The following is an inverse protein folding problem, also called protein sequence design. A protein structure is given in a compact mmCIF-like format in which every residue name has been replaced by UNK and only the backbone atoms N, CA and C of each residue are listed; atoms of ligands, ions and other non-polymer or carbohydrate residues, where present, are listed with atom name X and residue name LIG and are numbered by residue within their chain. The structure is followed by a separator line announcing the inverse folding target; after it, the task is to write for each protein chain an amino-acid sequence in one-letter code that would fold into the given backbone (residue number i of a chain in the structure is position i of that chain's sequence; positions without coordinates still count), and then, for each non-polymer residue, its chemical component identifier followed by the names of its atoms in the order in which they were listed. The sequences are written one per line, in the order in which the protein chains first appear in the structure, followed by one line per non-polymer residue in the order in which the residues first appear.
data_IF_502150786934
#
_entry.id   IF_502150786934
#
_cell.length_a   1.000
_cell.length_b   1.000
_cell.length_c   1.000
_cell.angle_alpha   90.00
_cell.angle_beta   90.00
_cell.angle_gamma   90.00
#
_symmetry.space_group_name_H-M   'P 1'
#
loop_
_entity.id
_entity.type
_entity.pdbx_description
1 polymer ?
#
# COMPACT_ATOMS: atom_id res chain seq x y z
N UNK A 1 23.34 7.43 8.70
CA UNK A 1 21.90 8.36 8.83
C UNK A 1 21.00 7.15 7.85
N UNK A 2 20.00 6.44 8.08
CA UNK A 2 19.20 6.37 7.18
C UNK A 2 18.86 6.85 6.33
N UNK A 3 18.90 7.28 5.00
CA UNK A 3 18.26 7.32 3.28
C UNK A 3 17.28 7.97 3.99
N UNK A 4 16.81 9.35 3.91
CA UNK A 4 15.45 10.01 4.87
C UNK A 4 14.39 9.43 3.35
N UNK A 5 14.51 9.60 2.22
CA UNK A 5 13.66 9.60 1.30
C UNK A 5 14.01 8.40 0.47
N UNK A 6 13.33 7.28 0.73
CA UNK A 6 13.05 5.71 0.50
C UNK A 6 11.47 5.23 0.25
N UNK A 7 11.76 4.39 -0.95
CA UNK A 7 10.61 3.61 -1.07
C UNK A 7 10.75 2.36 -0.70
N UNK A 8 10.25 1.71 0.44
CA UNK A 8 9.83 0.17 0.57
C UNK A 8 8.96 0.07 0.63
N UNK A 9 8.67 -1.02 -0.49
CA UNK A 9 7.69 -2.03 -1.16
C UNK A 9 7.40 -3.17 -0.24
N UNK A 10 6.24 -3.45 0.13
CA UNK A 10 5.58 -4.78 1.10
C UNK A 10 4.78 -5.75 1.06
N UNK A 11 5.23 -6.79 0.33
CA UNK A 11 4.34 -7.50 -0.91
C UNK A 11 3.81 -8.96 0.00
N UNK A 12 2.89 -9.42 0.15
CA UNK A 12 2.75 -10.96 0.56
C UNK A 12 1.03 -11.36 0.44
N UNK A 13 0.37 -12.39 1.16
CA UNK A 13 -0.95 -12.93 1.38
C UNK A 13 -2.12 -12.24 1.85
N UNK A 14 -3.41 -12.17 1.95
CA UNK A 14 -3.64 -11.56 2.44
C UNK A 14 -3.85 -11.20 4.07
N UNK A 15 -3.53 -12.26 4.94
CA UNK A 15 -3.45 -12.03 6.50
C UNK A 15 -1.88 -12.07 6.73
N UNK A 16 -1.14 -11.86 5.87
CA UNK A 16 0.48 -11.63 6.24
C UNK A 16 1.35 -9.86 6.36
N UNK A 17 -0.07 -8.75 6.47
CA UNK A 17 0.25 -7.66 6.71
C UNK A 17 -0.34 -7.39 7.96
N UNK A 18 -0.40 -8.30 9.26
CA UNK A 18 -0.31 -7.86 10.60
C UNK A 18 1.15 -7.34 10.90
N UNK A 19 1.87 -6.64 10.56
CA UNK A 19 3.11 -6.02 11.42
C UNK A 19 3.56 -4.74 10.53
N UNK A 20 2.61 -4.69 9.06
CA UNK A 20 3.72 -3.35 8.65
C UNK A 20 3.84 -1.97 9.39
N UNK A 21 2.89 -1.37 10.53
CA UNK A 21 3.07 -0.37 11.39
C UNK A 21 4.33 -0.79 11.96
N UNK A 22 4.37 -2.17 13.02
CA UNK A 22 5.10 -2.59 13.47
C UNK A 22 6.44 -2.25 12.73
N UNK A 23 6.82 -2.75 11.49
CA UNK A 23 8.03 -2.78 10.70
C UNK A 23 8.47 -1.29 10.68
N UNK A 24 7.43 -0.34 10.43
CA UNK A 24 8.14 0.76 10.59
C UNK A 24 8.24 1.58 11.33
N UNK A 25 7.58 1.16 12.83
CA UNK A 25 8.14 1.58 14.00
C UNK A 25 9.46 0.69 14.74
N UNK A 26 10.14 -0.55 13.89
CA UNK A 26 10.85 -1.11 14.36
C UNK A 26 12.47 -0.73 13.35
N UNK A 27 11.90 0.17 12.66
CA UNK A 27 13.50 0.76 11.80
C UNK A 27 14.08 1.94 12.16
N UNK A 28 13.54 2.71 13.24
CA UNK A 28 13.75 3.44 14.27
C UNK A 28 13.19 4.90 13.46
N UNK A 29 12.50 5.01 12.72
CA UNK A 29 11.92 6.37 12.03
C UNK A 29 10.89 6.69 13.06
N UNK A 30 11.38 7.93 13.51
CA UNK A 30 10.64 8.85 14.70
C UNK A 30 9.24 9.21 14.19
N UNK A 31 8.37 8.98 14.81
CA UNK A 31 6.70 9.67 15.00
C UNK A 31 6.87 11.49 15.04
N UNK A 32 6.20 12.13 13.96
CA UNK A 32 4.53 11.63 13.56
C UNK A 32 4.41 10.84 12.59
N UNK A 33 4.28 10.03 12.55
CA UNK A 33 3.71 8.98 11.57
C UNK A 33 2.39 9.35 10.59
N UNK A 34 2.08 9.07 9.11
CA UNK A 34 1.20 8.91 8.36
C UNK A 34 0.96 7.82 7.88
N UNK A 35 -0.87 7.30 8.41
CA UNK A 35 -1.24 6.10 7.62
C UNK A 35 -2.01 6.87 6.50
N UNK A 36 -1.90 6.29 5.29
CA UNK A 36 -2.57 6.60 4.35
C UNK A 36 -3.43 5.19 3.87
N UNK A 37 -4.73 5.49 3.77
CA UNK A 37 -6.10 4.39 4.06
C UNK A 37 -6.55 4.35 2.79
N UNK A 38 -6.98 3.30 2.23
CA UNK A 38 -7.04 3.23 0.70
C UNK A 38 -8.78 2.21 0.58
N UNK A 39 -8.99 1.82 2.06
CA UNK A 39 -10.30 1.52 1.92
C UNK A 39 -11.59 1.92 1.87
N UNK A 40 -12.58 1.15 0.85
CA UNK A 40 -13.80 2.13 1.14
C UNK A 40 -14.78 1.21 2.05
N UNK A 41 -15.73 1.41 2.79
CA UNK A 41 -16.44 1.05 3.01
C UNK A 41 -17.91 0.44 2.60
N UNK A 42 -17.67 -0.89 1.66
CA UNK A 42 -19.16 -0.81 0.72
C UNK A 42 -20.38 -1.82 2.04
N UNK A 43 -19.97 -2.55 2.96
CA UNK A 43 -20.68 -2.79 3.70
C UNK A 43 -20.48 -2.89 5.43
N UNK A 44 -21.54 -2.61 6.37
CA UNK A 44 -21.13 -2.97 7.63
C UNK A 44 -19.92 -3.52 8.45
N UNK A 45 -19.39 -4.75 7.72
CA UNK A 45 -18.45 -5.80 7.75
C UNK A 45 -17.33 -5.00 7.68
N UNK A 46 -17.20 -4.18 6.40
CA UNK A 46 -15.94 -3.83 6.12
C UNK A 46 -15.63 -2.40 7.31
N UNK A 47 -16.94 -1.07 7.58
CA UNK A 47 -16.77 -0.62 8.50
C UNK A 47 -16.31 -1.02 9.64
N UNK A 48 -16.83 -1.68 10.43
CA UNK A 48 -16.33 -2.79 11.32
C UNK A 48 -14.36 -3.03 11.47
N UNK A 49 -14.15 -3.60 10.46
CA UNK A 49 -12.71 -4.01 10.23
C UNK A 49 -12.40 -2.55 10.14
N UNK A 50 -12.30 -1.25 9.54
CA UNK A 50 -11.79 -0.12 9.37
C UNK A 50 -11.39 0.27 10.78
N UNK A 51 -12.32 0.53 11.81
CA UNK A 51 -12.45 1.08 12.70
C UNK A 51 -11.43 -0.04 13.85
N UNK A 52 -11.31 -1.15 13.63
CA UNK A 52 -10.65 -2.11 14.86
C UNK A 52 -9.49 -1.71 13.92
N UNK A 53 -9.38 -1.60 13.17
CA UNK A 53 -7.57 -0.91 12.23
C UNK A 53 -7.43 0.34 12.73
N UNK A 54 -7.87 1.15 13.17
CA UNK A 54 -7.74 2.43 13.58
C UNK A 54 -7.78 2.24 14.58
N UNK A 55 -8.03 1.71 15.75
CA UNK A 55 -8.13 1.78 17.29
C UNK A 55 -7.08 0.71 17.54
N UNK A 56 -6.09 0.22 16.67
CA UNK A 56 -5.01 -0.97 17.21
C UNK A 56 -3.74 0.05 16.56
N UNK A 57 -4.28 0.83 16.11
CA UNK A 57 -3.03 1.96 15.51
C UNK A 57 -2.42 3.17 17.03
N UNK A 58 -1.35 2.63 17.65
CA UNK A 58 -1.51 3.62 18.85
C UNK A 58 -1.22 5.20 18.16
N UNK A 59 -0.73 5.98 19.33
CA UNK A 59 -0.28 7.33 19.46
C UNK A 59 0.43 7.32 18.41
N UNK A 60 0.53 8.54 17.89
CA UNK A 60 1.62 9.01 17.02
C UNK A 60 1.34 8.86 15.39
N UNK A 61 0.22 8.11 15.18
CA UNK A 61 -0.21 7.70 13.95
C UNK A 61 -1.36 8.97 13.28
N UNK A 62 -1.27 9.34 12.51
CA UNK A 62 -2.51 10.55 11.74
C UNK A 62 -2.80 9.59 10.38
N UNK A 63 -3.99 9.38 10.19
CA UNK A 63 -4.75 8.36 9.22
C UNK A 63 -5.21 9.94 7.99
N UNK A 64 -5.44 9.65 7.23
CA UNK A 64 -5.78 10.45 5.49
C UNK A 64 -6.30 9.23 5.11
N UNK A 65 -7.62 9.21 4.81
CA UNK A 65 -8.83 8.73 3.71
C UNK A 65 -8.15 9.07 2.15
N UNK A 66 -7.24 8.01 1.34
CA UNK A 66 -7.51 8.39 -0.01
C UNK A 66 -7.92 7.24 -0.82
N UNK A 67 -9.17 6.91 -0.97
CA UNK A 67 -9.11 5.38 -1.64
C UNK A 67 -9.26 5.80 -2.84
N UNK A 68 -9.44 6.79 -3.92
CA UNK A 68 -8.84 6.75 -5.24
C UNK A 68 -7.63 7.47 -5.37
N UNK A 69 -7.65 9.22 -4.88
CA UNK A 69 -6.53 10.05 -4.95
C UNK A 69 -5.15 9.82 -4.37
N UNK A 70 -4.51 8.68 -4.31
CA UNK A 70 -3.30 8.28 -3.52
C UNK A 70 -2.55 9.12 -3.74
N UNK A 71 -2.40 9.72 -5.30
CA UNK A 71 -1.02 10.12 -5.56
C UNK A 71 -0.84 12.19 -5.16
N UNK A 72 -2.42 12.47 -5.17
CA UNK A 72 -2.48 13.32 -4.43
C UNK A 72 -2.62 13.82 -3.32
N UNK A 73 -2.78 12.59 -2.55
CA UNK A 73 -2.41 12.69 -1.30
C UNK A 73 -1.07 12.69 -0.72
N UNK A 74 -0.12 11.94 -0.93
CA UNK A 74 1.15 11.69 -1.09
C UNK A 74 1.64 13.29 -1.61
N UNK A 75 1.51 13.66 -2.59
CA UNK A 75 2.23 15.07 -2.82
C UNK A 75 1.74 16.35 -2.49
N UNK A 76 0.69 16.61 -1.42
CA UNK A 76 0.26 17.08 0.07
C UNK A 76 0.80 16.91 0.90
N UNK A 77 1.74 16.03 0.90
CA UNK A 77 2.73 15.62 2.72
C UNK A 77 3.71 16.68 2.16
N UNK A 78 3.78 16.85 3.80
CA UNK A 78 5.08 17.52 4.03
C UNK A 78 6.31 16.48 3.23
N UNK A 79 7.25 17.33 3.25
CA UNK A 79 9.34 16.41 3.32
C UNK A 79 9.42 16.23 4.47
N UNK A 80 9.82 14.71 4.39
CA UNK A 80 10.43 14.06 5.44
C UNK A 80 9.37 13.32 5.86
N UNK A 81 7.93 13.38 6.04
CA UNK A 81 7.17 12.42 6.48
C UNK A 81 7.10 10.66 5.72
N UNK A 82 7.47 9.90 7.72
CA UNK A 82 7.07 8.64 7.29
C UNK A 82 5.50 8.24 6.76
N UNK A 83 5.34 7.91 5.75
CA UNK A 83 4.11 7.13 5.38
C UNK A 83 4.11 5.77 5.21
N UNK A 84 2.96 5.15 5.79
CA UNK A 84 2.18 3.49 5.57
C UNK A 84 1.10 3.91 4.95
N UNK A 85 1.22 3.67 3.71
CA UNK A 85 -0.06 3.38 2.27
C UNK A 85 -0.70 1.86 2.77
N UNK A 86 -1.83 1.64 2.79
CA UNK A 86 -2.58 0.55 3.24
C UNK A 86 -3.75 0.74 2.58
N UNK A 87 -4.05 -0.08 1.24
CA UNK A 87 -2.74 -0.66 0.19
C UNK A 87 -3.04 -0.82 -0.78
N UNK A 88 -2.05 -1.49 -1.69
CA UNK A 88 -2.70 -0.85 -3.25
C UNK A 88 -3.28 -1.74 -4.31
N UNK A 89 -3.84 -3.25 -3.48
CA UNK A 89 -4.76 -3.86 -3.81
C UNK A 89 -6.41 -3.36 -3.70
N UNK A 90 -6.53 -2.74 -2.32
CA UNK A 90 -7.38 -2.03 -2.51
C UNK A 90 -8.13 -0.82 -3.25
N UNK A 91 -6.49 -0.03 -3.57
CA UNK A 91 -6.76 1.32 -4.31
C UNK A 91 -7.22 0.45 -5.56
N UNK A 92 -6.68 -0.28 -6.11
CA UNK A 92 -6.90 -1.10 -7.43
C UNK A 92 -8.46 -1.18 -7.79
N UNK A 93 -8.90 -1.70 -6.86
CA UNK A 93 -9.91 -1.99 -6.58
C UNK A 93 -11.12 -1.23 -6.57
N UNK A 94 -10.58 0.14 -6.21
CA UNK A 94 -12.04 1.17 -5.87
C UNK A 94 -11.72 1.64 -7.39
N UNK A 95 -10.59 1.64 -8.05
CA UNK A 95 -10.34 2.16 -9.42
C UNK A 95 -11.22 1.34 -10.82
N UNK A 96 -11.24 0.11 -10.97
CA UNK A 96 -11.52 -0.82 -11.07
C UNK A 96 -13.06 -0.82 -11.26
N UNK A 97 -13.73 -0.61 -9.43
CA UNK A 97 -14.97 -0.60 -9.85
C UNK A 97 -15.72 0.84 -9.58
N UNK A 98 -14.70 1.79 -10.38
CA UNK A 98 -14.81 3.04 -10.21
C UNK A 98 -15.19 3.69 -12.13
N UNK A 99 -14.73 2.47 -12.70
CA UNK A 99 -14.31 2.63 -14.10
C UNK A 99 -13.36 3.65 -14.91
N UNK A 100 -12.27 3.66 -14.15
CA UNK A 100 -11.22 4.73 -14.01
C UNK A 100 -10.74 3.89 -15.19
N UNK A 101 -9.71 4.96 -16.27
CA UNK A 101 -8.42 4.18 -16.66
C UNK A 101 -7.40 3.88 -15.91
N UNK A 102 -7.61 2.23 -14.95
CA UNK A 102 -6.51 2.07 -14.19
C UNK A 102 -5.37 1.74 -14.86
N UNK A 103 -4.58 1.79 -16.34
CA UNK A 103 -3.33 2.28 -16.73
C UNK A 103 -2.67 3.61 -16.34
N UNK A 104 -3.81 4.07 -16.18
CA UNK A 104 -3.42 6.13 -16.33
C UNK A 104 -3.30 6.13 -14.96
N UNK A 105 -3.85 5.81 -13.88
CA UNK A 105 -3.81 5.80 -12.04
C UNK A 105 -2.52 5.10 -12.00
N UNK A 106 -2.29 3.81 -12.63
CA UNK A 106 -0.95 3.14 -12.39
C UNK A 106 0.42 3.93 -12.83
N UNK A 107 0.42 4.49 -13.76
CA UNK A 107 1.30 5.38 -14.19
C UNK A 107 1.57 6.69 -13.23
N UNK A 108 0.45 7.52 -12.98
CA UNK A 108 0.64 8.47 -12.12
C UNK A 108 0.94 8.38 -10.89
N UNK A 109 0.52 6.66 -9.93
CA UNK A 109 0.98 6.93 -8.88
C UNK A 109 1.90 6.60 -8.84
N UNK A 110 2.92 5.07 -9.68
CA UNK A 110 4.33 5.27 -9.97
C UNK A 110 5.16 6.15 -10.10
N UNK A 111 5.03 7.27 -10.91
CA UNK A 111 5.54 8.18 -11.14
C UNK A 111 5.64 9.19 -9.76
N UNK A 112 4.75 9.19 -8.88
CA UNK A 112 4.79 9.55 -7.39
C UNK A 112 5.78 9.14 -6.24
N UNK A 113 5.52 7.97 -6.58
CA UNK A 113 6.45 6.98 -5.88
C UNK A 113 7.65 6.56 -6.36
N UNK A 114 8.00 6.89 -7.27
CA UNK A 114 9.59 6.84 -8.36
C UNK A 114 10.26 7.96 -7.34
N UNK A 115 9.40 9.17 -6.31
CA UNK A 115 10.14 10.13 -6.00
C UNK A 115 9.80 10.78 -4.61
N UNK A 116 9.67 9.99 -3.91
CA UNK A 116 9.89 9.77 -2.36
C UNK A 116 10.00 11.04 -1.46
N UNK A 117 9.72 11.62 -0.51
CA UNK A 117 9.77 13.01 0.19
C UNK A 117 10.21 12.79 1.66
N UNK A 118 10.16 11.10 1.76
CA UNK A 118 10.37 10.50 3.43
C UNK A 118 10.52 9.11 3.19
N UNK A 119 10.70 8.88 3.79
CA UNK A 119 10.66 7.32 4.35
C UNK A 119 8.75 6.66 3.71
N UNK A 120 9.06 5.99 3.03
CA UNK A 120 7.56 5.63 2.80
C UNK A 120 7.40 4.14 2.72
N UNK A 121 6.37 3.38 2.86
CA UNK A 121 6.19 2.23 3.06
C UNK A 121 5.18 1.91 2.45
N UNK A 122 5.08 0.89 1.20
CA UNK A 122 3.65 0.48 0.50
C UNK A 122 3.06 -0.88 0.43
N UNK A 123 2.04 -1.05 0.81
CA UNK A 123 1.47 -2.56 1.35
C UNK A 123 0.68 -2.66 -0.09
N UNK A 124 0.98 -3.96 -0.57
CA UNK A 124 0.25 -4.87 -2.05
C UNK A 124 0.47 -6.47 -1.17
N UNK A 125 -0.69 -6.97 -1.91
CA UNK A 125 -1.42 -8.08 -1.90
C UNK A 125 -0.69 -9.15 -3.71
N UNK A 126 -0.11 -9.92 -3.31
CA UNK A 126 0.40 -10.67 -4.28
C UNK A 126 -0.76 -11.71 -4.46
N UNK A 127 -1.57 -11.69 -5.40
CA UNK A 127 -2.48 -12.29 -5.57
C UNK A 127 -2.97 -13.12 -7.33
N UNK A 128 -1.42 -13.49 -7.68
CA UNK A 128 -1.23 -14.09 -8.78
C UNK A 128 -0.70 -15.75 -8.50
N UNK A 129 -0.35 -15.98 -7.19
CA UNK A 129 0.06 -17.50 -7.37
C UNK A 129 -0.89 -18.66 -7.25
N UNK A 130 -2.49 -18.38 -7.16
CA UNK A 130 -3.36 -19.22 -6.53
C UNK A 130 -3.90 -19.31 -8.17
N UNK A 131 -4.88 -20.62 -8.61
CA UNK A 131 -5.44 -20.81 -9.38
C UNK A 131 -6.35 -19.67 -10.17
N UNK A 132 -6.14 -20.30 -11.54
CA UNK A 132 -6.46 -18.71 -12.55
C UNK A 132 -8.17 -18.43 -12.67
N UNK A 133 -8.76 -17.30 -12.18
CA UNK A 133 -10.27 -17.13 -11.71
C UNK A 133 -10.99 -17.39 -13.05
N UNK A 134 -11.94 -18.10 -12.57
CA UNK A 134 -13.50 -18.72 -14.00
C UNK A 134 -13.78 -17.36 -14.43
N UNK A 135 -13.97 -16.19 -13.81
CA UNK A 135 -14.41 -15.16 -13.84
C UNK A 135 -13.15 -14.15 -14.42
N UNK A 136 -14.03 -13.18 -15.68
CA UNK A 136 -13.16 -12.25 -16.39
C UNK A 136 -12.59 -11.41 -15.67
N UNK A 137 -13.46 -10.24 -14.37
CA UNK A 137 -13.13 -9.35 -13.70
C UNK A 137 -12.19 -10.11 -13.12
N UNK A 138 -11.50 -11.23 -12.16
CA UNK A 138 -11.08 -11.46 -11.51
C UNK A 138 -9.64 -11.78 -11.99
N UNK A 139 -9.93 -11.90 -13.30
CA UNK A 139 -8.93 -12.34 -13.99
C UNK A 139 -8.24 -11.08 -14.41
N UNK A 140 -8.68 -10.03 -15.05
CA UNK A 140 -8.41 -8.56 -14.94
C UNK A 140 -7.60 -8.25 -14.06
N UNK A 141 -8.32 -8.19 -12.84
CA UNK A 141 -7.83 -7.64 -11.34
C UNK A 141 -6.81 -8.39 -11.02
N UNK A 142 -6.47 -9.78 -11.29
CA UNK A 142 -4.98 -10.52 -11.52
C UNK A 142 -4.01 -9.71 -11.95
N UNK A 143 -4.54 -9.68 -13.22
CA UNK A 143 -3.79 -9.42 -14.02
C UNK A 143 -2.93 -7.79 -13.63
N UNK A 144 -3.75 -6.61 -13.60
CA UNK A 144 -3.61 -5.34 -13.45
C UNK A 144 -2.54 -5.14 -12.16
N UNK A 145 -3.36 -5.91 -11.01
CA UNK A 145 -2.45 -5.95 -10.07
C UNK A 145 -0.98 -6.66 -9.75
N UNK A 146 -1.16 -7.93 -10.17
CA UNK A 146 0.56 -8.25 -11.03
C UNK A 146 0.98 -6.95 -11.93
N UNK A 147 1.06 -6.58 -12.47
CA UNK A 147 1.35 -5.11 -13.56
C UNK A 147 1.69 -3.78 -12.53
N UNK A 148 1.11 -3.60 -11.61
CA UNK A 148 1.13 -2.83 -10.46
C UNK A 148 2.06 -2.99 -9.94
N UNK A 149 2.08 -4.20 -9.10
CA UNK A 149 3.28 -4.71 -8.27
C UNK A 149 4.73 -5.18 -8.55
N UNK A 150 4.61 -5.05 -10.20
CA UNK A 150 6.00 -4.92 -10.91
C UNK A 150 6.63 -3.90 -11.14
N UNK A 151 5.70 -2.74 -11.64
CA UNK A 151 6.19 -1.43 -11.65
C UNK A 151 6.48 -0.82 -10.10
N UNK A 152 6.05 -1.08 -9.43
CA UNK A 152 6.35 -0.35 -7.59
C UNK A 152 7.55 -1.25 -7.61
N UNK A 153 7.75 -2.82 -7.48
CA UNK A 153 8.55 -2.77 -7.21
C UNK A 153 10.34 -2.76 -7.87
N UNK A 154 10.10 -1.99 -9.01
CA UNK A 154 10.68 -1.72 -10.30
C UNK A 154 11.19 -0.76 -9.52
N UNK A 155 10.69 0.72 -8.92
CA UNK A 155 11.24 1.45 -8.70
C UNK A 155 11.37 1.67 -6.88
N UNK A 156 11.09 0.68 -6.12
CA UNK A 156 11.20 0.50 -4.93
C UNK A 156 13.02 0.53 -4.37
N UNK A 157 13.24 1.12 -3.57
CA UNK A 157 14.78 0.70 -2.82
C UNK A 157 14.35 -0.46 -2.42
N UNK A 158 13.62 -0.87 -1.77
CA UNK A 158 14.17 -2.36 -1.10
C UNK A 158 12.44 -2.90 -1.26
N UNK A 159 12.56 -4.08 -1.39
CA UNK A 159 11.21 -4.94 -1.66
C UNK A 159 11.13 -6.03 -0.24
N UNK A 160 10.13 -6.65 0.44
CA UNK A 160 10.14 -6.72 1.16
C UNK A 160 8.69 -8.36 0.44
N UNK A 161 8.64 -9.83 0.40
CA UNK A 161 7.96 -10.41 0.77
C UNK A 161 7.76 -11.19 2.32
N UNK A 162 6.45 -10.64 2.95
CA UNK A 162 5.85 -11.25 3.93
C UNK A 162 5.27 -12.56 3.72
N UNK A 163 6.02 -13.63 4.83
CA UNK A 163 5.87 -14.77 4.41
C UNK A 163 6.10 -15.54 6.12
N UNK A 164 4.70 -15.69 6.70
CA UNK A 164 4.00 -16.42 7.93
C UNK A 164 4.40 -15.16 8.68
N UNK A 165 4.12 -13.59 8.31
CA UNK A 165 4.80 -12.57 8.93
C UNK A 165 5.83 -12.13 9.29
N UNK A 166 7.04 -13.10 8.92
CA UNK A 166 8.46 -12.91 8.39
C UNK A 166 8.94 -11.58 7.19
N UNK A 167 9.37 -10.56 7.17
CA UNK A 167 9.83 -10.01 6.10
C UNK A 167 11.10 -10.50 5.04
N UNK A 168 10.95 -11.37 4.02
CA UNK A 168 12.05 -12.09 3.11
C UNK A 168 12.52 -10.66 2.36
N UNK A 169 13.79 -10.43 2.04
CA UNK A 169 14.66 -9.09 1.21
C UNK A 169 14.49 -9.95 0.35
N UNK A 170 13.65 -9.25 -0.84
CA UNK A 170 13.71 -9.95 -2.24
C UNK A 170 15.08 -8.64 -3.17
N UNK A 171 14.44 -7.47 -2.62
CA UNK A 171 15.29 -6.41 -3.65
C UNK A 171 16.05 -5.20 -2.60
#
# INVERSE_FOLDING_TARGET
MPDRNKLTFMIGGGRHRTGAASQIQGTGVAAPWTYIATAQAYDDEMRERIALHRSRRGEGWTTIDAPLDLAGALEALPDNQPVLIDCLTLWLTNHMLADHDVGAECRRLADVLSRPRGPWFVVSNEVGQGIVPDNALARRFRDDAGRLNQQVAAIADTVLLMVAGLPLKVK
#
